data_IF_022643784866
#
_entry.id   IF_022643784866
#
_cell.length_a   1.000
_cell.length_b   1.000
_cell.length_c   1.000
_cell.angle_alpha   90.00
_cell.angle_beta   90.00
_cell.angle_gamma   90.00
#
_symmetry.space_group_name_H-M   'P 1'
#
loop_
_entity.id
_entity.type
_entity.pdbx_description
1 polymer ?
#
# COMPACT_ATOMS: atom_id res chain seq x y z
N UNK A 1 -0.34 2.39 8.75
CA UNK A 1 1.04 3.02 7.58
C UNK A 1 1.35 2.12 7.74
N UNK A 2 1.82 1.18 6.83
CA UNK A 2 2.88 0.01 6.42
C UNK A 2 3.95 0.66 5.61
N UNK A 3 5.30 0.04 6.21
CA UNK A 3 6.95 0.16 5.50
C UNK A 3 7.14 -0.32 4.36
N UNK A 4 7.01 -0.43 3.36
CA UNK A 4 7.29 -1.58 2.58
C UNK A 4 8.94 -1.57 1.88
N UNK A 5 9.54 -0.81 2.37
CA UNK A 5 11.03 -0.15 2.19
C UNK A 5 12.21 -1.57 1.99
N UNK A 6 11.50 -2.60 2.91
CA UNK A 6 12.56 -4.03 3.12
C UNK A 6 11.58 -5.02 2.71
N UNK A 7 10.59 -4.79 1.87
CA UNK A 7 9.73 -6.28 1.13
C UNK A 7 10.03 -5.94 -0.56
N UNK A 8 10.36 -7.26 -1.03
CA UNK A 8 9.93 -7.50 -1.90
C UNK A 8 9.31 -8.88 -2.40
N UNK A 9 7.58 -7.89 -2.81
CA UNK A 9 6.76 -7.90 -3.57
C UNK A 9 6.56 -8.19 -4.86
N UNK A 10 6.99 -9.71 -5.05
CA UNK A 10 7.33 -10.48 -6.22
C UNK A 10 6.44 -12.03 -6.21
N UNK A 11 5.88 -12.23 -5.04
CA UNK A 11 4.59 -12.89 -5.04
C UNK A 11 3.24 -13.12 -4.92
N UNK A 12 2.45 -13.75 -6.22
CA UNK A 12 0.93 -13.62 -5.81
C UNK A 12 0.48 -13.17 -4.64
N UNK A 13 0.82 -14.49 -3.90
CA UNK A 13 0.04 -14.22 -2.61
C UNK A 13 0.50 -13.33 -1.77
N UNK A 14 2.06 -12.44 -1.77
CA UNK A 14 2.02 -11.39 -0.77
C UNK A 14 1.32 -10.34 -1.01
N UNK A 15 1.06 -10.35 -2.38
CA UNK A 15 -0.27 -9.10 -3.15
C UNK A 15 -1.42 -9.48 -2.72
N UNK A 16 -2.05 -10.61 -2.78
CA UNK A 16 -3.34 -11.23 -1.93
C UNK A 16 -3.48 -11.07 -0.73
N UNK A 17 -2.94 -10.99 -0.10
CA UNK A 17 -2.57 -10.85 1.37
C UNK A 17 -2.15 -9.60 1.73
N UNK A 18 -1.51 -8.72 1.20
CA UNK A 18 -1.96 -7.25 1.27
C UNK A 18 -3.18 -6.63 0.98
N UNK A 19 -4.22 -7.34 -0.12
CA UNK A 19 -5.66 -7.01 -0.54
C UNK A 19 -6.65 -7.22 0.29
N UNK A 20 -6.62 -8.33 1.09
CA UNK A 20 -7.14 -8.60 2.24
C UNK A 20 -6.92 -7.78 3.07
N UNK A 21 -5.58 -7.30 3.67
CA UNK A 21 -5.60 -6.60 4.80
C UNK A 21 -5.93 -5.58 4.52
N UNK A 22 -5.69 -4.65 3.38
CA UNK A 22 -6.81 -3.39 2.94
C UNK A 22 -7.35 -3.54 3.18
N UNK A 23 -8.50 -4.55 2.16
CA UNK A 23 -10.18 -4.66 2.61
C UNK A 23 -10.47 -4.24 3.91
N UNK A 24 -9.70 -5.29 4.30
CA UNK A 24 -10.77 -5.41 6.02
C UNK A 24 -10.05 -3.76 6.70
N UNK A 25 -9.16 -3.13 6.48
CA UNK A 25 -9.10 -1.79 7.26
C UNK A 25 -9.91 -0.38 6.35
N UNK A 26 -10.41 -0.68 5.23
CA UNK A 26 -11.32 -0.26 4.39
C UNK A 26 -12.79 -0.43 4.90
N UNK A 27 -13.08 -1.54 5.05
CA UNK A 27 -14.29 -2.45 5.69
C UNK A 27 -14.84 -1.10 6.83
N UNK A 28 -13.93 -0.68 7.47
CA UNK A 28 -14.40 -0.52 8.94
C UNK A 28 -14.08 1.26 8.50
N UNK A 29 -14.26 1.54 7.95
CA UNK A 29 -13.86 3.33 7.08
C UNK A 29 -12.66 3.84 7.31
N UNK A 30 -11.91 2.93 7.57
CA UNK A 30 -10.03 3.34 7.69
C UNK A 30 -9.45 3.55 6.18
N UNK A 31 -8.07 4.53 6.09
CA UNK A 31 -7.16 4.26 5.07
C UNK A 31 -6.24 4.03 5.14
N UNK A 32 -5.49 3.38 4.23
CA UNK A 32 -4.58 2.71 4.21
C UNK A 32 -3.19 3.63 3.48
N UNK A 33 -2.12 3.87 4.14
CA UNK A 33 -0.98 4.68 3.55
C UNK A 33 0.33 3.16 3.59
N UNK A 34 0.90 3.12 2.37
CA UNK A 34 1.80 2.44 2.27
C UNK A 34 2.85 3.24 1.76
N UNK A 35 4.30 3.08 2.16
CA UNK A 35 5.34 4.07 1.74
C UNK A 35 6.77 2.93 1.54
N UNK A 36 8.00 3.22 1.21
CA UNK A 36 8.75 2.61 0.21
C UNK A 36 8.63 2.05 -0.43
N UNK A 37 8.10 2.12 -1.39
CA UNK A 37 6.88 0.93 -2.63
C UNK A 37 8.31 1.55 -3.23
N UNK A 38 8.89 0.49 -4.54
CA UNK A 38 9.64 0.92 -5.47
C UNK A 38 8.59 0.88 -6.77
N UNK A 39 9.68 0.98 -7.87
CA UNK A 39 8.62 1.33 -9.63
C UNK A 39 8.24 0.10 -9.43
N UNK A 40 8.79 -1.43 -9.69
CA UNK A 40 7.90 -2.60 -9.80
C UNK A 40 6.58 -2.76 -8.72
N UNK A 41 6.61 -2.28 -7.42
CA UNK A 41 5.55 -2.77 -6.46
C UNK A 41 4.19 -1.87 -6.86
N UNK A 42 4.55 -0.41 -7.20
CA UNK A 42 3.27 0.05 -7.79
C UNK A 42 2.65 0.19 -9.06
N UNK A 43 3.26 -0.62 -10.04
CA UNK A 43 2.41 -1.65 -10.73
C UNK A 43 1.61 -2.82 -10.64
N UNK A 44 2.24 -3.36 -9.39
CA UNK A 44 1.76 -4.65 -8.75
C UNK A 44 0.35 -4.18 -8.15
N UNK A 45 1.02 -2.80 -7.45
CA UNK A 45 -0.20 -2.30 -6.37
C UNK A 45 -1.52 -1.33 -6.76
N UNK A 46 -1.31 -1.00 -8.26
CA UNK A 46 -2.34 -0.39 -8.67
C UNK A 46 -3.55 -1.48 -9.41
N UNK A 47 -3.67 -2.73 -8.81
CA UNK A 47 -4.49 -3.59 -8.54
C UNK A 47 -5.45 -3.41 -7.08
N UNK A 48 -5.02 -2.98 -6.41
CA UNK A 48 -5.44 -2.64 -4.87
C UNK A 48 -5.69 -1.06 -4.91
N UNK A 49 -5.19 -0.25 -5.51
CA UNK A 49 -5.50 1.60 -5.15
C UNK A 49 -6.93 1.44 -6.01
N UNK A 50 -7.11 0.89 -6.64
CA UNK A 50 -8.64 1.11 -7.71
C UNK A 50 -9.26 2.38 -6.58
N UNK A 51 -9.96 2.38 -5.81
CA UNK A 51 -10.96 2.69 -4.98
C UNK A 51 -10.28 4.04 -4.06
N UNK A 52 -9.28 4.46 -4.53
CA UNK A 52 -8.84 6.00 -3.67
C UNK A 52 -8.50 5.68 -2.04
N UNK A 53 -9.05 4.80 -1.50
CA UNK A 53 -8.67 4.22 0.07
C UNK A 53 -7.07 4.00 0.40
N UNK A 54 -6.77 4.18 -0.40
CA UNK A 54 -4.93 3.66 -0.49
C UNK A 54 -3.95 4.92 -1.46
N UNK A 55 -3.46 4.99 -0.23
CA UNK A 55 -2.33 6.10 -0.80
C UNK A 55 -0.94 5.11 -0.73
N UNK A 56 0.04 5.32 -1.84
CA UNK A 56 1.34 4.79 -2.09
C UNK A 56 2.31 6.16 -1.85
N UNK A 57 3.42 5.79 -1.36
CA UNK A 57 4.82 7.00 -1.54
C UNK A 57 5.93 6.10 -1.90
N UNK A 58 6.85 6.60 -2.56
CA UNK A 58 8.38 5.92 -2.32
C UNK A 58 8.92 6.08 -1.71
N UNK A 59 8.62 6.72 -0.27
CA UNK A 59 9.64 7.29 0.62
C UNK A 59 8.45 7.27 2.00
N UNK A 60 9.13 7.07 2.99
CA UNK A 60 8.32 7.15 4.17
C UNK A 60 8.21 8.84 4.41
N UNK A 61 8.83 9.34 4.47
CA UNK A 61 8.53 11.37 4.82
C UNK A 61 7.32 11.74 3.81
N UNK A 62 7.80 11.49 2.47
CA UNK A 62 6.26 11.51 1.66
C UNK A 62 5.03 11.31 2.15
N UNK A 63 4.60 9.63 2.83
CA UNK A 63 3.88 9.13 3.17
C UNK A 63 3.34 10.03 4.64
N UNK A 64 4.48 10.38 5.23
CA UNK A 64 3.98 11.15 6.29
C UNK A 64 3.51 12.59 6.42
N UNK A 65 4.54 13.13 5.07
CA UNK A 65 3.33 14.48 4.72
C UNK A 65 1.57 14.43 4.30
N UNK A 66 1.09 12.99 4.01
CA UNK A 66 0.06 13.09 3.41
C UNK A 66 -1.21 12.46 4.64
N UNK A 67 -0.32 12.01 5.78
CA UNK A 67 -1.17 11.42 6.69
C UNK A 67 -1.55 13.12 7.98
N UNK A 68 -1.37 14.09 6.97
CA UNK A 68 -1.82 15.34 7.80
C UNK A 68 -3.57 15.45 7.36
#
# INVERSE_FOLDING_TARGET
MIDLSRVNLELRAGIEMMGGGVNAVWEQGGRVQLSGVNERMVNVLDIIKSDGFVNVSTTIDKALGQIR
#
